data_IF_503758524995
#
_entry.id   IF_503758524995
#
_cell.length_a   1.000
_cell.length_b   1.000
_cell.length_c   1.000
_cell.angle_alpha   90.00
_cell.angle_beta   90.00
_cell.angle_gamma   90.00
#
_symmetry.space_group_name_H-M   'P 1'
#
loop_
_entity.id
_entity.type
_entity.pdbx_description
1 polymer ?
#
# COMPACT_ATOMS: atom_id res chain seq x y z
N UNK A 1 10.57 21.08 -18.70
CA UNK A 1 8.83 20.56 -18.13
C UNK A 1 8.36 21.99 -16.88
N UNK A 2 7.56 22.35 -17.44
CA UNK A 2 7.35 23.37 -16.87
C UNK A 2 6.16 22.70 -15.86
N UNK A 3 6.38 23.36 -14.13
CA UNK A 3 5.69 22.87 -12.80
C UNK A 3 4.68 23.39 -12.71
N UNK A 4 3.01 23.41 -12.35
CA UNK A 4 2.23 24.58 -11.94
C UNK A 4 2.05 24.15 -10.39
N UNK A 5 2.17 25.07 -9.86
CA UNK A 5 1.43 25.24 -8.57
C UNK A 5 0.10 24.58 -8.49
N UNK A 6 -0.68 24.31 -7.55
CA UNK A 6 -2.06 23.46 -7.34
C UNK A 6 -2.98 24.69 -7.06
N UNK A 7 -2.57 25.76 -6.32
CA UNK A 7 -3.30 26.52 -6.07
C UNK A 7 -3.17 27.63 -7.20
N UNK A 8 -3.08 27.63 -8.58
CA UNK A 8 -2.91 29.17 -9.31
C UNK A 8 -3.79 28.61 -9.78
N UNK A 9 -4.98 29.68 -9.96
CA UNK A 9 -6.29 29.33 -10.83
C UNK A 9 -5.63 29.63 -12.40
N UNK A 10 -5.15 29.69 -13.17
CA UNK A 10 -4.67 29.41 -14.39
C UNK A 10 -3.96 28.38 -14.99
N UNK A 11 -3.19 27.42 -13.90
CA UNK A 11 -3.01 25.91 -14.02
C UNK A 11 -4.42 24.64 -14.63
N UNK A 12 -5.97 25.35 -14.31
CA UNK A 12 -6.65 24.90 -13.94
C UNK A 12 -7.90 25.11 -15.60
N UNK A 13 -8.24 24.23 -16.17
CA UNK A 13 -9.00 24.80 -17.23
C UNK A 13 -10.01 25.41 -17.24
N UNK A 14 -10.80 25.18 -15.43
CA UNK A 14 -11.77 26.04 -15.48
C UNK A 14 -11.40 27.45 -15.19
N UNK A 15 -10.22 28.22 -15.31
CA UNK A 15 -9.35 29.51 -14.49
C UNK A 15 -9.52 29.86 -13.26
N UNK A 16 -9.89 28.47 -12.48
CA UNK A 16 -9.96 28.53 -10.77
C UNK A 16 -9.43 27.49 -10.59
N UNK A 17 -9.36 28.02 -9.33
CA UNK A 17 -8.49 26.44 -8.75
C UNK A 17 -9.89 25.71 -7.79
N UNK A 18 -9.56 24.26 -8.20
CA UNK A 18 -10.65 23.42 -7.75
C UNK A 18 -11.13 23.80 -5.73
N UNK A 19 -11.92 23.72 -5.59
CA UNK A 19 -12.70 24.07 -4.13
C UNK A 19 -13.70 22.88 -4.14
N UNK A 20 -14.12 22.86 -2.88
CA UNK A 20 -14.94 21.81 -1.92
C UNK A 20 -16.55 21.64 -3.19
N UNK A 21 -15.90 20.05 -3.07
CA UNK A 21 -17.37 18.82 -3.94
C UNK A 21 -17.03 19.70 -5.22
N UNK A 22 -15.28 19.94 -6.01
CA UNK A 22 -15.15 19.56 -7.81
C UNK A 22 -14.84 18.32 -7.63
N UNK A 23 -15.10 17.83 -8.74
CA UNK A 23 -14.48 16.84 -9.53
C UNK A 23 -13.12 17.30 -10.55
N UNK A 24 -12.27 16.27 -9.82
CA UNK A 24 -10.26 16.85 -10.52
C UNK A 24 -10.63 15.86 -11.69
N UNK A 25 -9.64 16.13 -12.67
CA UNK A 25 -9.05 15.15 -13.72
C UNK A 25 -8.09 15.91 -14.18
N UNK A 26 -6.91 14.75 -14.01
CA UNK A 26 -5.54 14.65 -14.27
C UNK A 26 -5.53 13.75 -15.22
N UNK A 27 -5.44 14.15 -16.85
CA UNK A 27 -5.00 13.53 -17.89
C UNK A 27 -4.28 14.26 -19.38
N UNK A 28 -3.88 13.15 -19.98
CA UNK A 28 -3.11 13.56 -21.08
C UNK A 28 -1.85 14.45 -20.83
N UNK A 29 -1.68 15.08 -19.62
CA UNK A 29 -0.09 15.82 -19.15
C UNK A 29 1.14 15.33 -18.87
N UNK A 30 1.73 16.10 -19.00
CA UNK A 30 3.31 15.45 -18.79
C UNK A 30 3.65 16.57 -17.47
N UNK A 31 2.85 17.45 -17.00
CA UNK A 31 3.04 18.37 -16.59
C UNK A 31 3.23 18.38 -14.82
N UNK A 32 4.10 18.63 -14.05
CA UNK A 32 4.39 18.13 -12.41
C UNK A 32 3.71 19.09 -12.07
N UNK A 33 2.89 18.72 -10.53
CA UNK A 33 2.49 19.14 -9.27
C UNK A 33 3.20 19.12 -8.61
N UNK A 34 4.04 20.39 -7.86
CA UNK A 34 5.07 20.27 -6.91
C UNK A 34 4.89 21.60 -5.93
N UNK A 35 4.18 22.22 -6.18
CA UNK A 35 3.93 23.60 -5.17
C UNK A 35 2.71 23.86 -5.22
N UNK A 36 2.48 24.46 -4.21
CA UNK A 36 1.17 24.51 -3.88
C UNK A 36 0.92 23.22 -2.99
N UNK A 37 1.04 22.47 -2.44
CA UNK A 37 1.00 21.19 -1.82
C UNK A 37 0.04 21.34 -0.70
N UNK A 38 0.31 21.81 0.03
CA UNK A 38 -1.29 22.21 1.18
C UNK A 38 -2.20 22.46 1.03
N UNK A 39 -3.41 21.26 0.44
CA UNK A 39 -4.74 21.82 0.33
C UNK A 39 -5.19 21.70 1.45
N UNK A 40 -5.24 21.00 2.95
CA UNK A 40 -5.91 20.28 3.42
C UNK A 40 -7.39 21.01 4.04
N UNK A 41 -7.63 22.18 3.67
CA UNK A 41 -8.95 23.00 3.74
C UNK A 41 -9.96 22.92 2.34
N UNK A 42 -9.55 21.82 1.49
CA UNK A 42 -10.45 21.32 -0.12
C UNK A 42 -10.66 20.04 0.79
N UNK A 43 -12.09 20.16 0.29
CA UNK A 43 -12.83 18.34 0.26
C UNK A 43 -13.48 18.31 -1.03
N UNK A 44 -12.68 17.38 -1.70
CA UNK A 44 -12.99 17.36 -3.18
C UNK A 44 -14.35 16.09 -3.67
N UNK A 45 -14.88 16.10 -4.40
CA UNK A 45 -16.02 14.45 -4.54
C UNK A 45 -15.10 13.90 -4.91
N UNK A 46 -14.52 14.38 -6.00
CA UNK A 46 -13.20 13.26 -6.74
C UNK A 46 -12.22 13.80 -6.94
N UNK A 47 -10.66 12.87 -6.92
CA UNK A 47 -9.38 12.72 -7.97
C UNK A 47 -9.39 11.92 -9.04
N UNK A 48 -9.70 12.14 -10.11
CA UNK A 48 -9.19 10.83 -11.35
C UNK A 48 -8.08 11.27 -11.67
N UNK A 49 -7.11 10.39 -11.73
CA UNK A 49 -5.65 10.05 -12.43
C UNK A 49 -5.45 9.16 -13.50
N UNK A 50 -5.51 10.08 -14.67
CA UNK A 50 -5.87 8.81 -16.16
C UNK A 50 -4.12 8.34 -15.98
N UNK A 51 -3.79 7.18 -16.45
CA UNK A 51 -2.65 6.78 -16.88
C UNK A 51 -1.69 7.51 -18.06
N UNK A 52 -2.75 8.40 -18.52
CA UNK A 52 -1.98 9.29 -19.62
C UNK A 52 -1.54 10.46 -19.09
N UNK A 53 -1.49 10.88 -17.90
CA UNK A 53 -0.70 11.85 -16.99
C UNK A 53 0.10 11.00 -16.66
N UNK A 54 1.54 11.21 -17.03
CA UNK A 54 2.98 11.17 -16.84
C UNK A 54 3.38 12.24 -16.14
N UNK A 55 3.11 13.16 -15.24
CA UNK A 55 3.33 14.09 -14.78
C UNK A 55 3.19 13.69 -13.14
N UNK A 56 4.28 14.40 -12.39
CA UNK A 56 4.43 14.03 -11.03
C UNK A 56 3.80 14.83 -9.83
N UNK A 57 3.22 14.10 -9.05
CA UNK A 57 2.45 15.04 -7.54
C UNK A 57 3.60 14.71 -6.87
N UNK A 58 3.67 16.10 -6.03
CA UNK A 58 4.08 16.46 -4.78
C UNK A 58 6.10 16.02 -4.93
N UNK A 59 6.94 15.96 -4.06
CA UNK A 59 8.55 16.43 -4.55
C UNK A 59 9.15 15.13 -3.40
N UNK A 60 10.40 14.80 -3.78
CA UNK A 60 11.01 13.62 -3.19
C UNK A 60 11.80 14.30 -1.90
N UNK A 61 11.19 13.59 -1.07
CA UNK A 61 11.92 14.12 0.43
C UNK A 61 13.09 13.45 0.48
N UNK A 62 13.96 12.34 -0.29
CA UNK A 62 15.04 12.34 0.01
C UNK A 62 16.56 13.07 -1.02
N UNK A 63 15.54 14.16 -1.54
CA UNK A 63 16.80 15.32 -2.12
C UNK A 63 16.73 16.68 -1.25
N UNK A 64 18.08 16.67 -1.47
CA UNK A 64 18.21 17.74 -0.61
C UNK A 64 17.69 19.30 -0.74
N UNK A 65 17.90 19.54 -2.45
CA UNK A 65 17.01 20.57 -2.66
C UNK A 65 16.57 20.01 -4.05
N UNK A 66 15.33 20.40 -4.57
CA UNK A 66 15.03 20.51 -5.90
C UNK A 66 14.23 21.63 -6.33
N UNK A 67 14.88 21.73 -7.63
CA UNK A 67 15.23 23.11 -8.43
C UNK A 67 13.18 23.06 -8.66
N UNK A 68 13.03 24.62 -9.08
CA UNK A 68 11.70 25.25 -9.52
C UNK A 68 10.68 24.16 -10.16
N UNK A 69 11.22 23.16 -11.10
CA UNK A 69 11.07 22.22 -12.14
C UNK A 69 10.41 20.65 -11.60
N UNK A 70 10.89 20.92 -10.36
CA UNK A 70 10.36 19.19 -9.43
C UNK A 70 11.50 18.21 -9.96
N UNK A 71 12.22 18.49 -10.74
CA UNK A 71 13.29 17.21 -11.51
C UNK A 71 14.17 17.08 -11.61
N UNK A 72 14.82 18.45 -11.05
CA UNK A 72 16.33 18.57 -10.72
C UNK A 72 16.66 18.79 -9.54
N UNK A 73 17.72 17.97 -9.00
CA UNK A 73 18.38 18.00 -7.66
C UNK A 73 19.88 19.20 -7.45
N UNK A 74 19.41 19.66 -6.86
CA UNK A 74 20.73 20.55 -6.23
C UNK A 74 21.55 20.15 -5.11
N UNK A 75 22.65 19.74 -5.19
CA UNK A 75 23.37 19.75 -3.81
C UNK A 75 23.96 20.79 -3.47
N UNK A 76 23.50 22.67 -3.71
CA UNK A 76 24.20 23.45 -3.19
C UNK A 76 23.37 24.13 -2.79
N UNK A 77 21.92 24.45 -3.24
CA UNK A 77 20.73 25.17 -2.71
C UNK A 77 20.55 24.80 -1.47
N UNK A 78 20.20 25.90 -0.60
CA UNK A 78 19.65 25.71 1.02
C UNK A 78 18.85 24.00 0.89
N UNK A 79 18.19 24.01 1.99
CA UNK A 79 17.42 22.11 2.12
C UNK A 79 15.89 22.96 2.15
N UNK A 80 15.59 21.59 1.48
CA UNK A 80 14.04 21.61 0.95
C UNK A 80 12.90 21.75 2.31
N UNK A 81 12.67 22.72 2.87
CA UNK A 81 11.79 22.40 3.78
C UNK A 81 10.19 22.73 3.26
N UNK A 82 9.95 22.36 2.13
CA UNK A 82 8.48 22.64 1.43
C UNK A 82 7.71 21.29 1.52
N UNK A 83 6.62 21.54 1.75
CA UNK A 83 5.65 20.16 1.74
C UNK A 83 5.75 19.20 0.64
N UNK A 84 6.24 17.72 1.14
CA UNK A 84 6.57 16.93 -0.29
C UNK A 84 5.52 16.15 -0.39
N UNK A 85 4.49 16.24 0.15
CA UNK A 85 2.96 15.17 -0.54
C UNK A 85 1.89 16.52 -0.77
N UNK A 86 0.64 15.68 -1.56
CA UNK A 86 -0.15 16.89 -1.94
C UNK A 86 -1.10 16.18 -0.53
N UNK A 87 -1.57 17.13 0.04
CA UNK A 87 -2.47 16.88 1.01
C UNK A 87 -3.86 17.75 1.06
N UNK A 88 -4.79 17.02 0.73
CA UNK A 88 -6.19 17.02 0.02
C UNK A 88 -7.06 15.98 0.40
N UNK A 89 -8.34 16.98 1.00
CA UNK A 89 -9.50 15.90 1.20
C UNK A 89 -10.07 15.69 -0.25
N UNK A 90 -10.85 13.87 -0.11
CA UNK A 90 -11.44 13.79 -1.22
C UNK A 90 -12.34 12.39 -0.67
N UNK A 91 -13.42 12.36 -1.38
CA UNK A 91 -14.28 10.83 -1.24
C UNK A 91 -14.00 9.91 -2.17
N UNK A 92 -13.18 10.12 -3.14
CA UNK A 92 -12.80 9.22 -4.20
C UNK A 92 -11.53 9.29 -4.52
N UNK A 93 -10.37 9.04 -4.72
CA UNK A 93 -9.12 8.56 -5.56
C UNK A 93 -9.07 7.71 -6.25
N UNK A 94 -9.30 8.29 -7.42
CA UNK A 94 -9.18 6.80 -9.02
C UNK A 94 -7.63 7.13 -9.74
N UNK A 95 -6.92 6.11 -9.45
CA UNK A 95 -5.92 6.29 -10.67
C UNK A 95 -6.05 5.02 -11.39
N UNK A 96 -6.40 5.51 -12.76
CA UNK A 96 -6.94 4.55 -13.69
C UNK A 96 -5.95 4.06 -14.76
N UNK A 97 -6.94 2.88 -15.36
CA UNK A 97 -6.40 2.46 -16.23
C UNK A 97 -5.85 3.46 -17.57
N UNK A 98 -5.29 3.35 -18.46
CA UNK A 98 -5.48 4.04 -19.68
C UNK A 98 -6.70 3.13 -20.60
N UNK A 99 -7.51 4.09 -21.02
CA UNK A 99 -9.23 3.91 -21.83
C UNK A 99 -8.62 3.84 -23.31
N UNK A 100 -7.64 4.13 -23.77
CA UNK A 100 -7.35 4.78 -25.21
C UNK A 100 -6.56 3.51 -25.74
N UNK A 101 -6.12 4.30 -27.20
CA UNK A 101 -5.36 3.57 -27.85
C UNK A 101 -3.97 3.64 -27.21
N UNK A 102 -2.59 2.96 -26.97
CA UNK A 102 -1.84 2.82 -26.49
C UNK A 102 -1.65 2.32 -25.20
N UNK A 103 -0.42 2.89 -24.77
CA UNK A 103 0.13 2.10 -23.18
C UNK A 103 0.87 2.82 -22.64
N UNK A 104 0.47 4.02 -22.25
CA UNK A 104 1.15 5.49 -22.38
C UNK A 104 2.16 4.79 -20.65
N UNK A 105 2.83 5.66 -19.90
CA UNK A 105 3.87 5.25 -19.26
C UNK A 105 3.54 5.24 -17.53
N UNK A 106 2.28 6.20 -17.05
CA UNK A 106 1.67 6.61 -16.19
C UNK A 106 2.72 7.81 -15.19
N UNK A 107 2.25 8.52 -14.25
CA UNK A 107 3.29 8.93 -13.01
C UNK A 107 4.47 7.84 -12.18
N UNK A 108 5.38 8.42 -12.27
CA UNK A 108 5.96 7.70 -11.66
C UNK A 108 6.27 7.82 -10.41
N UNK A 109 5.39 9.39 -10.18
CA UNK A 109 5.27 9.35 -8.80
C UNK A 109 4.03 10.13 -8.23
N UNK A 110 2.96 9.49 -7.22
CA UNK A 110 2.19 10.17 -6.95
C UNK A 110 1.87 9.97 -5.12
N UNK A 111 2.51 11.23 -4.70
CA UNK A 111 2.20 11.50 -3.09
C UNK A 111 1.00 11.87 -3.12
N UNK A 112 0.11 11.18 -1.95
CA UNK A 112 -1.12 11.67 -1.46
C UNK A 112 -0.96 11.70 -0.01
N UNK A 113 -1.69 12.77 0.76
CA UNK A 113 -2.12 12.53 2.25
C UNK A 113 -3.80 13.07 2.13
N UNK A 114 -4.70 12.01 2.03
CA UNK A 114 -6.44 12.41 2.37
C UNK A 114 -6.95 12.94 3.96
N UNK A 115 -5.86 13.30 4.15
CA UNK A 115 -6.19 13.38 5.58
C UNK A 115 -7.43 12.75 6.20
N UNK A 116 -8.44 13.25 7.19
CA UNK A 116 -9.18 12.82 7.66
C UNK A 116 -11.10 12.49 6.73
N UNK A 117 -11.04 13.13 5.43
CA UNK A 117 -12.07 12.35 5.21
C UNK A 117 -12.06 11.24 4.79
N UNK A 118 -13.70 10.56 4.62
CA UNK A 118 -13.93 8.80 4.22
C UNK A 118 -13.24 8.89 2.76
N UNK A 119 -12.39 7.89 1.97
CA UNK A 119 -11.77 8.20 0.92
C UNK A 119 -11.97 6.71 0.52
N UNK A 120 -12.12 6.01 -1.02
CA UNK A 120 -12.19 5.40 -1.60
C UNK A 120 -11.06 5.34 -2.85
N UNK A 121 -10.03 4.99 -2.32
CA UNK A 121 -8.85 4.91 -3.63
C UNK A 121 -8.92 3.81 -4.07
N UNK A 122 -9.40 3.45 -5.61
CA UNK A 122 -9.15 2.43 -6.25
C UNK A 122 -7.56 2.70 -7.19
N UNK A 123 -6.95 1.82 -7.77
CA UNK A 123 -5.30 2.14 -8.44
C UNK A 123 -5.39 0.88 -9.14
N UNK A 124 -5.56 1.32 -10.35
CA UNK A 124 -6.29 0.28 -11.38
C UNK A 124 -4.80 -0.01 -12.22
N UNK A 125 -3.81 0.67 -12.22
CA UNK A 125 -2.57 0.56 -12.87
C UNK A 125 -1.59 2.03 -12.66
N UNK A 126 -0.46 1.64 -12.03
CA UNK A 126 0.72 2.44 -11.99
C UNK A 126 1.43 2.78 -13.08
N UNK A 127 2.83 3.45 -13.09
CA UNK A 127 3.75 3.55 -13.78
C UNK A 127 4.49 2.51 -13.39
N UNK A 128 5.29 1.83 -14.57
CA UNK A 128 6.03 0.11 -14.51
C UNK A 128 7.02 0.50 -13.77
N UNK A 129 7.01 1.88 -12.89
CA UNK A 129 8.64 1.89 -12.17
C UNK A 129 8.15 3.59 -11.73
N UNK A 130 8.56 2.98 -10.33
CA UNK A 130 9.13 4.73 -9.47
C UNK A 130 10.06 5.36 -10.03
N UNK A 131 9.89 6.51 -10.08
CA UNK A 131 11.15 7.52 -9.90
C UNK A 131 11.77 7.90 -8.94
N UNK A 132 11.92 7.33 -7.88
CA UNK A 132 11.97 7.58 -6.51
C UNK A 132 12.96 6.60 -5.82
N UNK A 133 13.68 5.66 -6.85
CA UNK A 133 14.23 4.85 -6.46
C UNK A 133 13.72 3.38 -5.80
N UNK A 134 13.31 3.14 -4.67
CA UNK A 134 12.93 1.80 -4.16
C UNK A 134 11.67 1.88 -3.38
N UNK A 135 11.29 3.53 -3.77
CA UNK A 135 9.71 3.57 -3.01
C UNK A 135 9.07 3.31 -4.00
N UNK A 136 7.87 3.21 -3.33
CA UNK A 136 6.22 2.66 -4.56
C UNK A 136 5.89 3.54 -5.35
N UNK A 137 5.47 3.91 -6.63
CA UNK A 137 5.41 4.98 -7.59
C UNK A 137 4.00 5.81 -6.81
N UNK A 138 2.98 5.62 -6.14
CA UNK A 138 2.13 5.96 -5.66
C UNK A 138 2.32 5.31 -4.14
N UNK A 139 2.03 6.69 -3.55
CA UNK A 139 1.86 6.80 -1.66
C UNK A 139 1.20 7.40 -0.97
N UNK A 140 0.43 6.75 -0.41
CA UNK A 140 -0.79 7.50 0.01
C UNK A 140 -0.66 7.12 1.33
N UNK A 141 -1.40 8.40 2.45
CA UNK A 141 -1.42 8.07 3.60
C UNK A 141 -3.35 9.01 3.97
N UNK A 142 -3.41 8.63 4.93
CA UNK A 142 -5.11 9.02 5.38
C UNK A 142 -4.60 8.60 6.61
N UNK A 143 -5.97 9.50 7.41
CA UNK A 143 -5.87 9.43 8.48
C UNK A 143 -7.98 9.21 8.84
N UNK A 144 -8.49 8.06 8.15
CA UNK A 144 -9.68 7.29 8.08
C UNK A 144 -10.14 6.26 8.48
N UNK A 145 -10.49 5.56 9.62
CA UNK A 145 -10.94 4.14 9.88
C UNK A 145 -11.78 3.89 9.54
N UNK A 146 -12.57 4.21 8.22
CA UNK A 146 -13.66 4.11 7.13
C UNK A 146 -13.45 3.92 6.03
N UNK A 147 -11.55 4.31 5.08
CA UNK A 147 -10.85 4.52 4.28
C UNK A 147 -10.72 3.37 3.74
N UNK A 148 -11.07 3.00 2.27
CA UNK A 148 -10.63 1.91 1.73
C UNK A 148 -10.00 1.90 0.51
N UNK A 149 -8.77 0.88 0.34
CA UNK A 149 -7.89 0.81 -0.90
C UNK A 149 -7.90 -0.39 -1.60
N UNK A 150 -7.96 -0.15 -2.99
CA UNK A 150 -8.44 -1.38 -3.83
C UNK A 150 -6.90 -1.27 -4.76
N UNK A 151 -6.34 -2.29 -5.12
CA UNK A 151 -5.42 -2.13 -5.82
C UNK A 151 -5.58 -3.34 -6.95
N UNK A 152 -5.82 -3.33 -8.18
CA UNK A 152 -5.85 -3.87 -9.38
C UNK A 152 -4.24 -4.67 -9.79
N UNK A 153 -3.70 -3.21 -10.39
CA UNK A 153 -2.46 -3.19 -10.77
C UNK A 153 -1.56 -2.34 -10.23
N UNK A 154 -0.44 -2.82 -9.57
CA UNK A 154 0.71 -2.04 -9.02
C UNK A 154 1.87 -2.00 -9.82
N UNK A 155 2.17 -2.26 -10.53
CA UNK A 155 3.61 -2.72 -11.15
C UNK A 155 5.21 -1.76 -10.61
N UNK A 156 4.67 -0.35 -10.49
CA UNK A 156 5.57 0.43 -10.07
C UNK A 156 5.47 0.77 -8.45
N UNK A 157 4.66 -0.11 -8.43
CA UNK A 157 3.76 0.09 -6.43
C UNK A 157 3.44 0.75 -6.43
N UNK A 158 2.49 0.69 -4.87
CA UNK A 158 1.16 1.17 -3.98
C UNK A 158 2.25 1.29 -2.58
N UNK A 159 2.65 2.09 -2.09
CA UNK A 159 2.90 2.43 -0.56
C UNK A 159 1.93 2.89 0.54
N UNK A 160 1.26 2.79 1.28
CA UNK A 160 0.60 3.29 2.55
C UNK A 160 1.63 3.83 3.74
N UNK A 161 1.68 4.67 4.35
CA UNK A 161 2.38 5.01 5.32
C UNK A 161 4.02 4.99 5.12
N UNK A 162 4.29 5.00 3.57
CA UNK A 162 5.96 4.17 3.05
C UNK A 162 6.37 5.31 2.45
N UNK A 163 6.47 6.79 2.75
CA UNK A 163 6.91 7.71 2.22
C UNK A 163 8.03 7.90 2.85
N UNK A 164 8.21 8.04 4.64
CA UNK A 164 9.45 8.23 5.70
C UNK A 164 9.05 7.70 6.56
N UNK A 165 10.74 7.42 7.29
CA UNK A 165 10.15 6.64 8.82
C UNK A 165 9.36 7.49 9.90
N UNK A 166 8.53 6.90 10.32
CA UNK A 166 7.64 7.51 11.33
C UNK A 166 6.16 8.31 10.88
N UNK A 167 5.87 8.14 9.73
CA UNK A 167 5.03 8.43 8.89
C UNK A 167 3.87 7.48 9.51
N UNK A 168 2.38 7.84 9.94
CA UNK A 168 1.26 7.18 9.99
C UNK A 168 0.29 7.50 9.16
N UNK A 169 -0.30 6.27 9.19
CA UNK A 169 -2.03 6.17 8.60
C UNK A 169 -2.71 5.20 9.20
N UNK A 170 -3.91 5.66 8.97
CA UNK A 170 -5.69 4.73 9.91
C UNK A 170 -6.32 4.65 8.50
N UNK A 171 -6.51 3.41 8.20
CA UNK A 171 -7.15 3.13 6.92
C UNK A 171 -8.28 1.50 7.44
N UNK A 172 -9.48 1.45 7.10
CA UNK A 172 -10.04 0.35 7.39
C UNK A 172 -10.00 -1.13 6.50
N UNK A 173 -9.33 -0.88 5.23
CA UNK A 173 -9.07 -1.83 4.04
C UNK A 173 -8.04 -1.84 3.34
N UNK A 174 -7.20 -2.84 3.25
CA UNK A 174 -5.96 -2.66 1.58
C UNK A 174 -6.87 -4.08 0.91
N UNK A 175 -7.02 -4.12 -0.19
CA UNK A 175 -7.11 -5.10 -1.07
C UNK A 175 -6.24 -4.93 -2.00
N UNK A 176 -5.47 -6.25 -2.42
CA UNK A 176 -4.78 -6.93 -4.17
C UNK A 176 -6.10 -7.41 -4.83
N UNK A 177 -7.12 -7.04 -5.04
CA UNK A 177 -8.10 -7.65 -5.95
C UNK A 177 -7.85 -8.29 -6.96
N UNK A 178 -6.60 -8.79 -7.54
CA UNK A 178 -6.49 -9.34 -9.09
C UNK A 178 -5.64 -10.09 -8.92
N UNK A 179 -5.58 -11.17 -9.41
CA UNK A 179 -4.61 -12.38 -9.33
C UNK A 179 -3.23 -12.15 -9.93
N UNK A 180 -2.91 -10.86 -9.98
CA UNK A 180 -1.54 -10.38 -11.14
C UNK A 180 -0.84 -10.93 -10.03
N UNK A 181 1.23 -10.87 -10.99
CA UNK A 181 2.06 -11.39 -9.91
C UNK A 181 2.77 -10.12 -10.18
N UNK A 182 2.47 -8.80 -10.64
CA UNK A 182 3.13 -7.73 -10.92
C UNK A 182 2.37 -6.69 -10.04
N UNK A 183 1.61 -6.63 -9.24
CA UNK A 183 1.59 -5.69 -7.71
C UNK A 183 2.29 -5.93 -6.96
N UNK A 184 2.74 -4.76 -6.58
CA UNK A 184 3.86 -4.48 -5.38
C UNK A 184 3.04 -3.65 -4.79
N UNK A 185 2.49 -4.47 -3.70
CA UNK A 185 1.84 -3.27 -2.45
C UNK A 185 2.55 -3.55 -0.80
N UNK A 186 3.19 -2.14 -0.23
CA UNK A 186 3.73 -1.87 0.95
C UNK A 186 2.63 -1.21 2.00
N UNK A 187 2.24 -2.23 2.75
CA UNK A 187 1.74 -1.26 3.95
C UNK A 187 3.17 -0.83 5.35
N UNK A 188 3.21 0.34 5.45
CA UNK A 188 4.32 0.47 6.15
C UNK A 188 3.89 0.19 7.98
N UNK A 189 4.82 0.52 8.65
CA UNK A 189 4.87 -0.23 10.14
C UNK A 189 4.25 1.42 11.09
N UNK A 190 3.72 2.43 10.33
CA UNK A 190 3.00 3.15 11.13
C UNK A 190 1.34 3.04 10.53
N UNK A 191 0.78 2.12 9.84
CA UNK A 191 -0.03 2.00 9.16
C UNK A 191 -1.28 1.34 10.88
N UNK A 192 -1.95 2.16 10.91
CA UNK A 192 -3.54 1.09 11.62
C UNK A 192 -4.37 0.72 10.45
N UNK A 193 -4.21 -0.38 10.71
CA UNK A 193 -5.04 -1.50 9.44
C UNK A 193 -6.17 -2.14 9.75
N UNK A 194 -7.52 -2.50 9.51
CA UNK A 194 -8.51 -3.37 9.93
C UNK A 194 -8.48 -4.92 8.96
N UNK A 195 -8.52 -4.13 7.82
CA UNK A 195 -8.53 -5.36 7.12
C UNK A 195 -7.43 -5.54 6.33
N UNK A 196 -6.90 -6.79 6.25
CA UNK A 196 -6.20 -6.67 4.86
C UNK A 196 -6.53 -8.18 4.10
N UNK A 197 -6.46 -7.67 2.69
CA UNK A 197 -6.92 -9.14 1.83
C UNK A 197 -6.07 -8.64 0.32
N UNK A 198 -5.75 -9.94 -0.09
CA UNK A 198 -4.83 -10.28 -1.04
C UNK A 198 -5.02 -11.47 -1.99
N UNK A 199 -5.13 -11.19 -3.30
CA UNK A 199 -5.71 -12.23 -4.21
C UNK A 199 -4.50 -12.46 -5.28
N UNK A 200 -3.38 -11.52 -5.14
CA UNK A 200 -2.09 -11.69 -6.21
C UNK A 200 -1.02 -11.02 -5.47
N UNK A 201 0.38 -11.11 -6.61
CA UNK A 201 1.47 -10.08 -6.11
C UNK A 201 2.28 -10.35 -4.76
N UNK A 202 2.97 -9.53 -4.87
CA UNK A 202 4.36 -9.23 -3.96
C UNK A 202 4.27 -8.22 -2.96
N UNK A 203 3.70 -9.05 -1.98
CA UNK A 203 3.47 -7.75 -1.12
C UNK A 203 3.88 -7.53 0.20
N UNK A 204 4.07 -6.74 1.01
CA UNK A 204 4.60 -6.48 2.23
C UNK A 204 3.64 -6.02 3.29
N UNK A 205 3.06 -6.33 4.09
CA UNK A 205 2.00 -6.03 5.08
C UNK A 205 3.17 -6.03 6.79
N UNK A 206 3.03 -4.24 7.11
CA UNK A 206 3.60 -3.51 8.16
C UNK A 206 2.28 -3.20 9.16
N UNK A 207 2.33 -3.13 10.28
CA UNK A 207 1.46 -2.09 11.05
C UNK A 207 1.90 -1.96 12.32
N UNK A 208 1.40 -0.36 12.80
CA UNK A 208 0.96 -0.16 14.01
C UNK A 208 0.12 -0.78 15.31
N UNK A 209 -0.52 -1.34 15.04
CA UNK A 209 -1.33 -2.11 15.75
C UNK A 209 -1.68 -3.68 15.59
N UNK A 210 -2.46 -4.20 16.27
CA UNK A 210 -3.16 -4.82 15.68
C UNK A 210 -4.29 -4.95 14.11
N UNK A 211 -4.09 -6.60 13.73
CA UNK A 211 -4.41 -6.54 12.31
C UNK A 211 -5.77 -7.14 12.67
N UNK A 212 -6.98 -7.13 12.48
CA UNK A 212 -7.91 -8.06 12.62
C UNK A 212 -8.03 -9.23 11.95
N UNK A 213 -8.51 -8.96 10.28
CA UNK A 213 -8.12 -9.91 9.24
C UNK A 213 -7.53 -9.92 8.69
N UNK A 214 -6.55 -11.19 8.51
CA UNK A 214 -5.39 -10.79 7.09
C UNK A 214 -6.21 -12.28 6.30
N UNK A 215 -6.76 -11.47 5.07
CA UNK A 215 -7.00 -12.82 4.10
C UNK A 215 -6.20 -12.84 2.94
N UNK A 216 -5.38 -14.12 2.46
CA UNK A 216 -4.61 -14.51 1.32
C UNK A 216 -5.10 -15.70 0.45
N UNK A 217 -5.58 -15.10 -0.23
CA UNK A 217 -6.21 -16.02 -2.13
C UNK A 217 -4.71 -16.41 -3.04
N UNK A 218 -4.11 -15.89 -2.76
CA UNK A 218 -3.27 -15.84 -4.05
C UNK A 218 -1.42 -14.95 -3.50
N UNK A 219 -0.48 -15.46 -4.39
CA UNK A 219 0.49 -14.22 -4.68
C UNK A 219 1.67 -14.35 -3.57
N UNK A 220 2.10 -13.51 -3.15
CA UNK A 220 3.45 -13.53 -2.02
C UNK A 220 2.88 -12.25 -0.90
N UNK A 221 3.21 -13.08 0.29
CA UNK A 221 3.17 -11.96 1.31
C UNK A 221 4.12 -12.21 2.35
N UNK A 222 4.62 -10.74 2.79
CA UNK A 222 5.69 -11.17 3.60
C UNK A 222 5.03 -10.32 4.61
N UNK A 223 4.86 -10.88 6.15
CA UNK A 223 4.18 -9.84 7.40
C UNK A 223 5.27 -10.12 8.08
N UNK A 224 5.71 -8.53 7.96
CA UNK A 224 6.74 -7.67 9.53
C UNK A 224 6.15 -7.26 10.07
N UNK A 225 6.94 -6.53 11.15
CA UNK A 225 6.77 -6.02 12.36
C UNK A 225 6.34 -6.90 13.81
N UNK A 226 6.22 -5.88 14.77
CA UNK A 226 5.83 -5.51 15.70
C UNK A 226 4.50 -5.80 16.05
N UNK A 227 3.41 -6.69 15.04
CA UNK A 227 1.95 -6.69 16.04
C UNK A 227 1.23 -7.86 16.06
N UNK A 228 -0.19 -7.95 16.62
CA UNK A 228 -0.49 -9.31 16.24
C UNK A 228 -1.64 -9.06 15.16
N UNK A 229 -2.11 -10.13 14.74
CA UNK A 229 -3.07 -10.82 13.91
C UNK A 229 -4.03 -11.28 14.74
N UNK A 230 -5.25 -11.28 14.75
CA UNK A 230 -6.39 -11.87 14.93
C UNK A 230 -6.65 -13.26 14.18
N UNK A 231 -6.97 -13.13 13.09
CA UNK A 231 -7.27 -14.17 11.91
C UNK A 231 -6.76 -13.81 11.19
N UNK A 232 -5.79 -14.78 10.82
CA UNK A 232 -5.05 -15.15 9.38
C UNK A 232 -5.33 -16.68 8.36
N UNK A 233 -6.00 -15.85 7.72
CA UNK A 233 -6.97 -16.91 6.89
C UNK A 233 -6.30 -17.05 5.06
N UNK A 234 -5.61 -18.29 4.90
CA UNK A 234 -5.05 -18.41 3.67
C UNK A 234 -6.05 -19.63 2.91
N UNK A 235 -6.21 -19.08 1.88
CA UNK A 235 -6.68 -19.99 0.99
C UNK A 235 -6.06 -20.42 -0.58
N UNK A 236 -4.57 -19.58 -0.64
CA UNK A 236 -3.96 -20.04 -1.53
C UNK A 236 -2.22 -19.22 -1.63
N UNK A 237 -1.45 -19.18 -2.15
CA UNK A 237 -0.26 -18.18 -2.30
C UNK A 237 0.22 -18.63 -1.39
N UNK A 238 1.40 -17.84 -0.73
CA UNK A 238 2.94 -17.88 -0.34
C UNK A 238 2.94 -17.00 1.08
N UNK A 239 2.70 -17.23 2.01
CA UNK A 239 2.91 -16.29 3.67
C UNK A 239 4.05 -16.62 4.45
N UNK A 240 4.69 -15.63 4.64
CA UNK A 240 5.60 -15.49 5.72
C UNK A 240 5.24 -14.33 6.71
N UNK A 241 5.06 -15.27 7.68
CA UNK A 241 4.54 -14.55 9.04
C UNK A 241 5.78 -14.49 9.97
N UNK A 242 6.77 -13.20 9.68
CA UNK A 242 7.50 -12.98 10.56
C UNK A 242 7.59 -12.11 11.45
N UNK A 243 5.94 -11.50 11.63
CA UNK A 243 5.51 -10.72 12.88
C UNK A 243 5.57 -11.22 14.18
N UNK A 244 6.21 -10.16 15.28
CA UNK A 244 7.17 -10.42 16.57
C UNK A 244 6.56 -10.05 17.47
N UNK A 245 5.49 -9.78 18.19
CA UNK A 245 4.93 -8.94 18.87
C UNK A 245 5.10 -9.40 20.37
N UNK A 246 5.30 -8.91 21.53
CA UNK A 246 4.95 -9.57 22.68
C UNK A 246 4.49 -10.66 23.16
N UNK A 247 3.43 -11.28 22.74
CA UNK A 247 2.44 -11.89 22.97
C UNK A 247 2.36 -13.27 21.80
N UNK A 248 1.38 -13.39 21.37
CA UNK A 248 0.78 -13.88 20.01
C UNK A 248 1.50 -13.36 18.95
N UNK A 249 1.81 -13.82 18.18
CA UNK A 249 2.17 -13.32 16.63
C UNK A 249 0.61 -13.74 16.02
N UNK A 250 -0.03 -14.36 16.11
CA UNK A 250 -1.67 -14.64 15.57
C UNK A 250 -1.90 -15.87 16.49
N UNK A 251 -3.35 -15.26 16.38
CA UNK A 251 -4.32 -16.06 17.28
C UNK A 251 -5.31 -17.42 17.11
N UNK A 252 -5.68 -16.83 15.54
CA UNK A 252 -6.09 -17.86 15.04
C UNK A 252 -5.50 -18.15 13.24
N UNK A 253 -5.02 -19.04 13.58
CA UNK A 253 -4.52 -19.03 11.34
C UNK A 253 -4.96 -20.42 11.17
N UNK A 254 -5.63 -20.07 10.06
CA UNK A 254 -6.80 -21.12 9.19
C UNK A 254 -6.06 -21.41 8.03
N UNK A 255 -5.79 -22.82 7.39
CA UNK A 255 -4.65 -22.84 6.25
C UNK A 255 -6.24 -23.73 5.32
N UNK A 256 -6.81 -23.34 4.58
CA UNK A 256 -7.79 -23.75 3.20
C UNK A 256 -6.81 -23.99 2.29
N UNK A 257 -5.84 -24.28 2.44
CA UNK A 257 -4.53 -24.07 0.85
C UNK A 257 -3.48 -23.20 0.93
N UNK A 258 -2.51 -23.37 -0.34
CA UNK A 258 -1.33 -22.64 0.23
C UNK A 258 -0.51 -23.31 1.11
N UNK A 259 0.66 -21.89 1.18
CA UNK A 259 1.95 -22.05 2.07
C UNK A 259 1.66 -21.22 3.04
N UNK A 260 1.91 -21.68 3.90
CA UNK A 260 2.94 -20.42 5.51
C UNK A 260 4.10 -21.01 5.55
N UNK A 261 4.91 -20.65 5.76
CA UNK A 261 6.55 -20.66 5.95
C UNK A 261 6.98 -19.87 6.90
N UNK A 262 7.06 -20.31 8.18
CA UNK A 262 7.81 -19.80 9.19
C UNK A 262 9.04 -19.69 9.52
N UNK A 263 9.77 -20.45 8.63
CA UNK A 263 11.36 -20.31 8.53
C UNK A 263 12.16 -19.53 8.51
N UNK A 264 11.69 -18.50 7.75
CA UNK A 264 12.12 -17.10 7.31
C UNK A 264 12.60 -16.34 8.66
N UNK A 265 11.69 -16.44 9.76
CA UNK A 265 12.73 -15.54 10.65
C UNK A 265 13.41 -16.01 11.48
N UNK A 266 14.34 -15.95 12.40
CA UNK A 266 15.26 -16.42 13.60
C UNK A 266 14.44 -15.98 15.17
N UNK A 267 13.29 -15.30 14.96
CA UNK A 267 12.59 -14.74 15.81
C UNK A 267 11.44 -15.80 17.05
N UNK A 268 11.60 -15.74 18.00
CA UNK A 268 10.59 -16.68 18.87
C UNK A 268 9.45 -16.20 18.38
N UNK A 269 8.38 -16.69 18.32
CA UNK A 269 6.80 -16.31 18.38
C UNK A 269 5.48 -17.34 18.20
N UNK A 270 4.38 -16.75 18.76
CA UNK A 270 3.68 -17.96 19.47
C UNK A 270 2.58 -17.84 18.44
N UNK A 271 1.77 -18.81 17.70
CA UNK A 271 0.89 -19.29 17.28
C UNK A 271 -0.26 -20.02 17.78
N UNK A 272 -1.16 -19.18 18.52
CA UNK A 272 -2.31 -19.86 19.43
C UNK A 272 -3.25 -20.84 18.66
N UNK A 273 -3.82 -20.53 18.11
CA UNK A 273 -4.34 -21.59 17.20
C UNK A 273 -4.45 -21.96 15.88
N UNK A 274 -3.87 -22.83 15.75
CA UNK A 274 -3.79 -23.53 13.63
C UNK A 274 -4.86 -24.22 13.38
N UNK A 275 -5.44 -23.82 12.21
CA UNK A 275 -6.75 -25.12 11.58
C UNK A 275 -5.97 -25.29 10.47
N UNK A 276 -5.76 -26.63 10.19
CA UNK A 276 -5.59 -27.23 8.80
C UNK A 276 -6.81 -27.35 7.67
N UNK A 277 -7.24 -26.56 7.64
CA UNK A 277 -8.91 -26.85 6.73
C UNK A 277 -8.78 -28.18 5.53
N UNK A 278 -7.55 -27.86 4.92
CA UNK A 278 -7.67 -29.46 3.39
C UNK A 278 -6.20 -30.49 3.45
N UNK A 279 -6.07 -30.96 2.86
CA UNK A 279 -4.28 -32.20 2.58
C UNK A 279 -3.93 -31.26 2.00
N UNK A 280 -4.13 -29.97 1.24
CA UNK A 280 -3.10 -29.49 0.13
C UNK A 280 -2.47 -28.34 0.73
N UNK A 281 -2.99 -27.78 1.70
CA UNK A 281 -2.61 -26.73 2.67
C UNK A 281 -1.19 -27.52 3.10
N UNK A 282 0.01 -26.14 3.29
CA UNK A 282 1.38 -26.40 3.73
C UNK A 282 1.89 -25.65 4.22
N UNK A 283 2.34 -26.25 5.88
CA UNK A 283 3.03 -25.33 6.85
C UNK A 283 3.90 -25.83 7.21
N UNK A 284 5.09 -24.74 7.47
CA UNK A 284 6.29 -25.06 7.85
C UNK A 284 6.65 -24.23 9.02
N UNK A 285 7.20 -24.35 10.07
CA UNK A 285 7.32 -23.97 11.07
C UNK A 285 9.12 -24.82 11.77
N UNK A 286 9.35 -23.56 12.15
CA UNK A 286 10.29 -24.02 13.26
C UNK A 286 10.63 -23.83 14.11
N UNK A 287 10.56 -25.46 15.23
CA UNK A 287 9.83 -25.30 16.45
C UNK A 287 10.93 -24.81 17.80
N UNK A 288 12.15 -24.03 16.96
CA UNK A 288 13.34 -22.91 17.73
C UNK A 288 12.14 -21.93 17.57
N UNK A 289 11.51 -21.92 17.40
CA UNK A 289 11.26 -20.41 16.51
C UNK A 289 9.89 -20.06 16.87
N UNK A 290 8.99 -21.34 16.51
CA UNK A 290 7.28 -20.59 16.42
C UNK A 290 7.00 -21.75 16.96
N UNK A 291 5.82 -21.35 17.98
CA UNK A 291 5.51 -22.47 19.10
C UNK A 291 3.62 -22.29 18.76
N UNK A 292 3.83 -23.55 18.07
CA UNK A 292 1.72 -23.66 18.24
C UNK A 292 1.23 -24.00 19.61
N UNK A 293 0.26 -23.16 20.13
CA UNK A 293 -0.23 -24.06 20.98
C UNK A 293 -1.18 -24.96 21.68
N UNK A 294 -2.31 -24.97 19.92
CA UNK A 294 -3.05 -25.51 19.57
C UNK A 294 -3.12 -25.85 18.15
N UNK A 295 -2.92 -27.33 17.70
CA UNK A 295 -2.94 -27.67 16.27
C UNK A 295 -4.42 -28.52 16.14
N UNK A 296 -5.38 -27.82 14.98
CA UNK A 296 -6.92 -28.43 14.80
C UNK A 296 -5.99 -28.98 13.27
N UNK A 297 -6.61 -30.45 13.62
CA UNK A 297 -6.08 -30.97 12.42
C UNK A 297 -7.52 -31.64 11.74
N UNK A 298 -7.55 -31.64 10.34
CA UNK A 298 -9.02 -32.47 9.85
C UNK A 298 -9.07 -33.35 10.36
N UNK A 299 -10.24 -33.84 10.50
CA UNK A 299 -11.37 -35.48 10.78
C UNK A 299 -11.18 -36.26 9.80
N UNK A 300 -9.95 -37.64 10.45
CA UNK A 300 -9.46 -38.77 8.84
C UNK A 300 -8.29 -38.99 9.09
N UNK A 301 -7.55 -40.22 8.07
CA UNK A 301 -5.83 -40.16 7.96
C UNK A 301 -5.40 -39.31 7.19
N UNK A 302 -4.10 -38.85 7.84
CA UNK A 302 -3.74 -37.50 7.19
C UNK A 302 -1.91 -37.68 7.10
N UNK A 303 -0.85 -37.56 6.50
CA UNK A 303 0.22 -38.25 6.09
C UNK A 303 1.36 -36.41 6.79
N UNK A 304 2.17 -37.18 7.95
CA UNK A 304 2.74 -36.18 8.57
C UNK A 304 4.31 -36.26 7.35
N UNK A 305 4.91 -35.14 6.78
CA UNK A 305 6.22 -35.35 6.39
C UNK A 305 7.07 -34.09 7.53
N UNK A 306 8.18 -35.04 8.02
CA UNK A 306 9.31 -34.34 8.60
C UNK A 306 10.25 -33.84 8.04
N UNK A 307 10.84 -32.91 7.96
CA UNK A 307 12.16 -32.50 7.34
C UNK A 307 12.85 -31.67 8.37
N UNK A 308 13.94 -32.60 8.61
CA UNK A 308 15.27 -32.51 9.62
C UNK A 308 16.23 -31.74 9.22
#
# INVERSE_FOLDING_TARGET
>A
MSVFPWDTATNWSGGAVPVGDDDVTLSHSGVNICWGLNQSAVELDSITIEKTDTGRRGLDYTKFAITANGETTSTTAAAEYRETVLEIDTVLLDIRRNRGPGNPAGSGRLLFNLGTVECTVTVEDTASKSVDGIRPAVQITADSVTTDIYIQSAPGGVGIATERPGITSSVRKVSVTVPSTTSRVTVGAGTTIVTYEQTGGQNTLQAAATVTTVTVHGGFLTIEGSFLITALVINGGIVYPNNTPAGAAITALTLNGGTVDGTQSSKARTWTAVTLGIDTAVLMADDNVVTITTLNEPDGPYTLTAVR
#
